data_IF_401485399079
#
_entry.id   IF_401485399079
#
_cell.length_a   1.000
_cell.length_b   1.000
_cell.length_c   1.000
_cell.angle_alpha   90.00
_cell.angle_beta   90.00
_cell.angle_gamma   90.00
#
_symmetry.space_group_name_H-M   'P 1'
#
loop_
_entity.id
_entity.type
_entity.pdbx_description
1 polymer ?
#
# COMPACT_ATOMS: atom_id res chain seq x y z
N UNK A 1 5.70 -58.94 37.75
CA UNK A 1 6.77 -57.98 37.12
C UNK A 1 6.44 -58.07 35.63
N UNK A 2 6.41 -56.85 35.46
CA UNK A 2 6.46 -56.28 33.69
C UNK A 2 4.40 -56.73 33.61
N UNK A 3 3.92 -55.93 31.86
CA UNK A 3 4.15 -53.95 31.90
C UNK A 3 2.96 -53.61 31.14
N UNK A 4 2.56 -52.95 31.22
CA UNK A 4 2.26 -51.57 30.61
C UNK A 4 2.39 -51.11 29.33
N UNK A 5 0.72 -50.62 29.10
CA UNK A 5 0.77 -49.48 27.83
C UNK A 5 0.04 -50.12 26.91
N UNK A 6 -1.10 -49.04 26.60
CA UNK A 6 -1.90 -49.00 25.00
C UNK A 6 -2.66 -47.79 25.46
N UNK A 7 -2.53 -46.60 24.95
CA UNK A 7 -2.57 -45.10 24.98
C UNK A 7 -3.86 -44.79 23.83
N UNK A 8 -4.60 -44.14 24.55
CA UNK A 8 -6.04 -43.89 24.09
C UNK A 8 -6.13 -42.60 22.69
N UNK A 9 -6.71 -43.15 21.77
CA UNK A 9 -6.90 -42.73 20.72
C UNK A 9 -8.26 -41.08 20.42
N UNK A 10 -7.05 -39.98 19.93
CA UNK A 10 -7.72 -38.71 20.25
C UNK A 10 -7.86 -38.30 19.08
N UNK A 11 -8.93 -38.24 18.45
CA UNK A 11 -9.42 -37.47 17.30
C UNK A 11 -9.11 -35.93 16.91
N UNK A 12 -8.46 -35.47 16.47
CA UNK A 12 -8.30 -34.01 16.11
C UNK A 12 -8.75 -33.62 14.74
N UNK A 13 -9.98 -33.06 15.05
CA UNK A 13 -10.41 -32.59 13.98
C UNK A 13 -9.93 -30.92 13.79
N UNK A 14 -9.36 -30.97 12.35
CA UNK A 14 -8.58 -30.26 11.94
C UNK A 14 -9.24 -29.17 11.48
N UNK A 15 -8.96 -27.94 12.05
CA UNK A 15 -9.60 -26.50 12.32
C UNK A 15 -9.53 -26.05 10.38
N UNK A 16 -10.62 -25.61 9.88
CA UNK A 16 -10.69 -24.86 8.58
C UNK A 16 -9.78 -23.52 9.32
N UNK A 17 -8.65 -23.63 8.78
CA UNK A 17 -8.27 -22.38 9.03
C UNK A 17 -8.56 -20.96 8.39
N UNK A 18 -8.26 -19.75 9.14
CA UNK A 18 -8.77 -18.51 8.34
C UNK A 18 -8.09 -18.34 7.23
N UNK A 19 -8.76 -18.39 5.71
CA UNK A 19 -8.08 -17.72 4.87
C UNK A 19 -7.61 -16.20 4.95
N UNK A 20 -6.33 -16.45 5.28
CA UNK A 20 -5.40 -15.31 5.74
C UNK A 20 -5.59 -13.94 4.49
N UNK A 21 -6.39 -13.43 4.89
CA UNK A 21 -6.15 -11.56 3.66
C UNK A 21 -4.60 -11.29 4.10
N UNK A 22 -4.20 -11.63 3.01
CA UNK A 22 -2.25 -11.61 3.21
C UNK A 22 -2.09 -10.00 3.89
N UNK A 23 -1.70 -10.33 5.28
CA UNK A 23 -1.44 -9.11 6.28
C UNK A 23 -0.58 -8.20 5.69
N UNK A 24 -0.91 -6.75 4.93
CA UNK A 24 0.42 -5.89 4.56
C UNK A 24 1.13 -5.62 5.35
N UNK A 25 2.63 -5.85 5.37
CA UNK A 25 3.50 -5.13 6.43
C UNK A 25 2.98 -3.89 6.35
N UNK A 26 3.64 -3.60 7.97
CA UNK A 26 3.64 -2.15 8.42
C UNK A 26 4.80 -1.53 7.63
N UNK A 27 5.54 -1.70 7.32
CA UNK A 27 6.83 -1.15 6.41
C UNK A 27 6.20 -0.92 5.19
N UNK A 28 5.38 -1.46 4.50
CA UNK A 28 4.34 -1.48 3.42
C UNK A 28 3.66 0.13 3.47
N UNK A 29 2.97 -0.02 4.66
CA UNK A 29 2.12 0.52 5.11
C UNK A 29 2.37 2.24 4.88
N UNK A 30 3.84 2.00 5.74
CA UNK A 30 4.62 3.33 6.27
C UNK A 30 5.16 3.97 4.96
N UNK A 31 5.73 3.22 4.13
CA UNK A 31 6.25 3.79 2.96
C UNK A 31 5.40 4.32 2.00
N UNK A 32 3.71 3.48 2.02
CA UNK A 32 2.87 4.19 0.83
C UNK A 32 2.73 5.56 1.57
N UNK A 33 2.08 5.49 2.84
CA UNK A 33 1.86 6.81 3.54
C UNK A 33 2.93 7.74 3.49
N UNK A 34 3.77 7.60 3.86
CA UNK A 34 5.33 8.94 3.55
C UNK A 34 5.19 9.03 1.87
N UNK A 35 5.00 8.16 0.63
CA UNK A 35 5.31 8.18 -0.66
C UNK A 35 4.12 9.50 -1.05
N UNK A 36 2.70 8.85 -0.62
CA UNK A 36 1.58 9.73 -1.05
C UNK A 36 1.45 10.77 -0.46
N UNK A 37 1.60 10.89 0.66
CA UNK A 37 1.66 12.48 0.98
C UNK A 37 3.21 13.27 1.09
N UNK A 38 3.76 13.12 0.44
CA UNK A 38 4.97 13.06 0.05
C UNK A 38 4.59 13.87 -1.42
N UNK A 39 4.19 13.30 -2.44
CA UNK A 39 3.84 13.43 -3.79
C UNK A 39 2.55 14.33 -3.66
N UNK A 40 1.67 14.10 -2.95
CA UNK A 40 -0.01 15.36 -3.11
C UNK A 40 0.92 16.81 -2.66
N UNK A 41 1.81 16.79 -1.76
CA UNK A 41 2.18 18.22 -1.13
C UNK A 41 2.65 18.87 -2.87
N UNK A 42 3.76 18.04 -3.52
CA UNK A 42 4.46 18.28 -4.26
C UNK A 42 3.99 19.01 -5.59
N UNK A 43 2.29 17.79 -6.02
CA UNK A 43 1.35 18.20 -6.86
C UNK A 43 0.34 19.69 -6.47
N UNK A 44 -0.07 19.38 -5.25
CA UNK A 44 -0.73 20.93 -4.76
C UNK A 44 0.16 21.87 -4.48
N UNK A 45 0.69 21.86 -4.05
CA UNK A 45 2.11 23.05 -4.21
C UNK A 45 2.08 23.59 -5.67
N UNK A 46 2.84 22.79 -6.50
CA UNK A 46 2.73 22.59 -7.96
C UNK A 46 1.24 23.60 -8.70
N UNK A 47 0.17 22.68 -8.51
CA UNK A 47 -1.12 23.91 -9.40
C UNK A 47 -1.47 24.72 -8.49
N UNK A 48 -1.14 25.29 -6.73
CA UNK A 48 -1.45 26.62 -6.21
C UNK A 48 -0.54 27.58 -7.28
N UNK A 49 0.65 27.55 -7.28
CA UNK A 49 1.51 27.96 -7.64
C UNK A 49 1.81 28.15 -9.25
N UNK A 50 0.82 27.26 -10.02
CA UNK A 50 0.59 27.44 -11.72
C UNK A 50 1.78 27.07 -12.24
N UNK A 51 2.22 25.87 -11.52
CA UNK A 51 3.47 25.11 -12.27
C UNK A 51 3.03 23.38 -12.44
N UNK A 52 3.63 23.54 -13.64
CA UNK A 52 3.33 21.75 -14.05
C UNK A 52 3.60 20.65 -12.84
N UNK A 53 2.58 20.24 -12.14
CA UNK A 53 2.88 19.10 -11.45
C UNK A 53 4.17 18.24 -12.05
N UNK A 54 3.92 17.37 -13.12
CA UNK A 54 4.73 16.68 -13.38
C UNK A 54 6.22 16.94 -13.22
N UNK A 55 6.74 18.16 -13.48
CA UNK A 55 8.08 18.96 -13.82
C UNK A 55 8.36 19.07 -12.19
N UNK A 56 7.38 18.71 -11.16
CA UNK A 56 7.65 18.65 -9.78
C UNK A 56 8.23 17.78 -8.92
N UNK A 57 7.44 17.15 -9.04
CA UNK A 57 7.11 15.47 -8.66
C UNK A 57 8.80 14.69 -9.30
N UNK A 58 9.54 14.56 -8.28
CA UNK A 58 10.81 14.00 -8.50
C UNK A 58 10.58 12.48 -8.87
N UNK A 59 11.17 11.76 -9.96
CA UNK A 59 10.89 10.55 -10.06
C UNK A 59 11.79 9.32 -9.08
N UNK A 60 11.37 8.59 -8.85
CA UNK A 60 11.62 7.46 -7.80
C UNK A 60 12.54 6.41 -8.57
N UNK A 61 13.60 5.20 -7.94
CA UNK A 61 13.56 4.25 -8.82
C UNK A 61 13.17 3.16 -8.43
N UNK A 62 12.07 2.65 -7.54
CA UNK A 62 11.22 2.23 -7.68
C UNK A 62 10.04 1.90 -8.16
N UNK A 63 9.63 1.30 -9.26
CA UNK A 63 8.84 1.36 -10.38
C UNK A 63 7.52 1.27 -10.18
N UNK A 64 7.34 0.49 -8.19
CA UNK A 64 5.95 0.70 -8.18
C UNK A 64 5.57 1.80 -7.37
N UNK A 65 6.34 2.69 -6.34
CA UNK A 65 6.38 4.13 -6.23
C UNK A 65 5.92 4.98 -7.46
N UNK A 66 6.67 4.82 -8.49
CA UNK A 66 6.69 5.83 -9.59
C UNK A 66 5.06 5.13 -10.30
N UNK A 67 4.84 4.16 -10.18
CA UNK A 67 3.33 3.94 -10.52
C UNK A 67 2.04 4.89 -9.87
N UNK A 68 2.64 4.91 -8.41
CA UNK A 68 1.75 5.62 -7.75
C UNK A 68 1.55 7.02 -7.80
N UNK A 69 2.89 7.43 -8.10
CA UNK A 69 3.11 8.79 -8.51
C UNK A 69 2.82 9.51 -10.20
N UNK A 70 2.71 8.27 -11.01
CA UNK A 70 1.73 9.00 -12.31
C UNK A 70 -0.08 8.75 -11.68
N UNK A 71 -0.18 7.61 -10.93
CA UNK A 71 -1.78 7.67 -10.74
C UNK A 71 -1.88 9.07 -10.19
N UNK A 72 -1.62 9.22 -8.99
CA UNK A 72 -1.90 10.73 -8.33
C UNK A 72 -1.78 12.02 -9.28
N UNK A 73 -0.89 11.96 -10.15
CA UNK A 73 -0.50 12.89 -11.31
C UNK A 73 -1.89 12.86 -12.19
N UNK A 74 -2.57 11.97 -12.54
CA UNK A 74 -3.48 11.78 -13.75
C UNK A 74 -4.62 11.94 -12.76
N UNK A 75 -4.69 11.82 -11.24
CA UNK A 75 -6.03 12.01 -10.59
C UNK A 75 -6.15 13.44 -10.45
N UNK A 76 -5.21 14.09 -10.26
CA UNK A 76 -5.01 15.87 -10.05
C UNK A 76 -5.23 16.59 -10.76
N UNK A 77 -4.58 15.68 -12.49
CA UNK A 77 -5.38 16.47 -13.35
C UNK A 77 -6.58 16.90 -14.31
N UNK A 78 -7.28 15.50 -13.19
CA UNK A 78 -8.65 14.71 -13.84
C UNK A 78 -9.80 15.58 -12.64
N UNK A 79 -9.51 15.81 -11.53
CA UNK A 79 -10.12 16.44 -10.55
C UNK A 79 -9.30 17.72 -10.12
N UNK A 80 -9.00 18.81 -10.60
CA UNK A 80 -7.78 19.68 -9.90
C UNK A 80 -8.35 20.19 -8.61
N UNK A 81 -9.73 20.26 -8.18
CA UNK A 81 -10.22 20.55 -7.06
C UNK A 81 -9.64 19.47 -5.64
N UNK A 82 -9.39 18.76 -5.83
CA UNK A 82 -9.14 17.25 -5.05
C UNK A 82 -7.95 18.31 -3.99
N UNK A 83 -8.42 18.31 -2.53
CA UNK A 83 -7.44 18.37 -1.36
C UNK A 83 -6.19 17.68 -1.20
N UNK A 84 -5.19 18.36 -0.79
CA UNK A 84 -4.10 17.48 -0.66
C UNK A 84 -4.17 15.99 0.28
N UNK A 85 -5.33 16.04 0.91
CA UNK A 85 -5.39 15.14 2.06
C UNK A 85 -5.98 13.90 1.02
N UNK A 86 -7.00 14.39 0.47
CA UNK A 86 -8.16 13.19 -0.47
C UNK A 86 -6.81 12.66 -1.57
N UNK A 87 -6.27 13.54 -2.42
CA UNK A 87 -5.68 12.78 -3.20
C UNK A 87 -3.73 11.92 -2.81
N UNK A 88 -3.48 12.54 -1.33
CA UNK A 88 -2.83 11.57 -0.71
C UNK A 88 -3.45 10.00 0.12
N UNK A 89 -4.78 10.43 0.27
CA UNK A 89 -5.14 9.29 0.41
C UNK A 89 -5.50 7.97 -0.88
N UNK A 90 -6.22 8.66 -1.85
CA UNK A 90 -5.69 7.92 -3.24
C UNK A 90 -4.42 7.26 -3.33
N UNK A 91 -3.60 8.15 -3.83
CA UNK A 91 -2.19 7.61 -3.56
C UNK A 91 -1.87 6.32 -2.52
N UNK A 92 -2.53 6.47 -1.36
CA UNK A 92 -2.19 5.57 -0.66
C UNK A 92 -2.67 3.96 -0.96
N UNK A 93 -3.88 4.23 -1.10
CA UNK A 93 -4.99 3.38 -1.49
C UNK A 93 -4.34 2.22 -2.73
N UNK A 94 -3.92 3.24 -3.96
CA UNK A 94 -3.47 2.59 -4.68
C UNK A 94 -2.05 1.53 -4.67
N UNK A 95 -1.25 2.35 -3.69
CA UNK A 95 -0.05 1.80 -3.42
C UNK A 95 -0.29 0.86 -2.48
N UNK A 96 -0.89 0.49 -1.60
CA UNK A 96 -1.22 -0.98 -0.41
C UNK A 96 -1.76 -1.45 -1.88
N UNK A 97 -2.65 -1.26 -2.39
CA UNK A 97 -3.33 -2.43 -3.21
C UNK A 97 -2.54 -3.34 -4.99
N UNK A 98 -1.54 -2.28 -4.84
CA UNK A 98 -0.94 -3.04 -6.24
C UNK A 98 0.68 -3.07 -5.53
N UNK A 99 0.55 -3.09 -3.97
CA UNK A 99 2.13 -3.48 -3.71
C UNK A 99 2.49 -4.89 -4.53
N UNK A 100 3.91 -4.80 -4.81
CA UNK A 100 4.38 -6.19 -5.21
C UNK A 100 4.75 -7.13 -4.48
N UNK A 101 4.26 -8.37 -5.12
CA UNK A 101 3.66 -10.01 -3.75
C UNK A 101 5.09 -11.00 -4.01
N UNK A 102 5.44 -10.59 -5.08
CA UNK A 102 7.03 -11.52 -5.10
C UNK A 102 8.14 -10.94 -5.04
N UNK A 103 9.11 -11.74 -4.19
CA UNK A 103 10.03 -11.45 -3.60
C UNK A 103 11.03 -12.59 -3.02
#
# INVERSE_FOLDING_TARGET
MKCLSGVAMMVAIASAGPVSAQEVSESVKRTCRAASQQTARTIVYALRSNIDPATQVKRVPDTWLEGVQAHMLLAASRAPDLSEAELASLGYGYCVSRRPTDR
#
